data_IF_701369149351
#
_entry.id   IF_701369149351
#
_cell.length_a   1.000
_cell.length_b   1.000
_cell.length_c   1.000
_cell.angle_alpha   90.00
_cell.angle_beta   90.00
_cell.angle_gamma   90.00
#
_symmetry.space_group_name_H-M   'P 1'
#
loop_
_entity.id
_entity.type
_entity.pdbx_description
1 polymer ?
#
# COMPACT_ATOMS: atom_id res chain seq x y z
N UNK A 1 -44.96 -53.63 -23.85
CA UNK A 1 -43.63 -53.51 -24.42
C UNK A 1 -43.21 -51.51 -24.85
N UNK A 2 -41.92 -51.30 -24.54
CA UNK A 2 -41.83 -49.90 -24.95
C UNK A 2 -41.68 -48.96 -23.18
N UNK A 3 -40.55 -49.16 -22.86
CA UNK A 3 -39.35 -49.14 -23.13
C UNK A 3 -39.48 -47.88 -22.08
N UNK A 4 -38.13 -47.50 -21.35
CA UNK A 4 -38.33 -47.02 -19.80
C UNK A 4 -36.75 -45.68 -20.78
N UNK A 5 -37.19 -44.50 -20.68
CA UNK A 5 -35.99 -43.39 -20.64
C UNK A 5 -36.46 -42.36 -19.81
N UNK A 6 -35.06 -42.65 -18.57
CA UNK A 6 -34.64 -42.03 -17.81
C UNK A 6 -33.70 -40.51 -17.92
N UNK A 7 -34.87 -39.62 -18.06
CA UNK A 7 -33.98 -38.25 -18.74
C UNK A 7 -33.20 -37.95 -17.02
N UNK A 8 -32.02 -37.79 -17.28
CA UNK A 8 -30.99 -37.43 -16.37
C UNK A 8 -31.09 -35.36 -16.70
N UNK A 9 -31.78 -34.73 -15.92
CA UNK A 9 -31.37 -33.53 -16.26
C UNK A 9 -30.76 -33.06 -15.26
N UNK A 10 -29.06 -33.09 -15.81
CA UNK A 10 -28.20 -32.58 -15.62
C UNK A 10 -28.71 -30.55 -15.14
N UNK A 11 -28.57 -30.60 -13.84
CA UNK A 11 -28.89 -28.61 -13.48
C UNK A 11 -27.69 -27.99 -13.58
N UNK A 12 -27.53 -27.55 -14.45
CA UNK A 12 -26.43 -27.13 -14.72
C UNK A 12 -26.87 -25.80 -13.35
N UNK A 13 -25.96 -25.93 -12.51
CA UNK A 13 -25.84 -24.93 -11.48
C UNK A 13 -25.30 -23.51 -12.08
N UNK A 14 -26.04 -22.48 -12.47
CA UNK A 14 -25.28 -21.01 -12.30
C UNK A 14 -24.85 -20.92 -11.47
N UNK A 15 -23.42 -20.96 -10.85
CA UNK A 15 -23.01 -20.25 -10.17
C UNK A 15 -23.27 -18.70 -10.53
N UNK A 16 -24.01 -17.74 -9.79
CA UNK A 16 -24.15 -16.42 -9.43
C UNK A 16 -22.66 -16.62 -8.51
N UNK A 17 -21.10 -16.04 -9.56
CA UNK A 17 -20.49 -15.56 -9.00
C UNK A 17 -20.38 -13.94 -8.43
N UNK A 18 -21.27 -14.30 -7.28
CA UNK A 18 -21.41 -12.80 -6.53
C UNK A 18 -20.30 -12.83 -5.80
N UNK A 19 -18.97 -12.23 -6.38
CA UNK A 19 -18.12 -11.34 -5.65
C UNK A 19 -18.33 -11.32 -4.41
N UNK A 20 -18.24 -12.30 -3.58
CA UNK A 20 -17.85 -11.69 -2.18
C UNK A 20 -16.66 -11.02 -2.10
N UNK A 21 -17.00 -9.35 -1.83
CA UNK A 21 -15.96 -8.27 -2.27
C UNK A 21 -15.29 -8.98 -0.34
N UNK A 22 -14.04 -9.32 -0.60
CA UNK A 22 -12.89 -9.32 0.45
C UNK A 22 -12.81 -8.47 1.60
N UNK A 23 -13.94 -8.35 2.69
CA UNK A 23 -14.44 -7.17 3.53
C UNK A 23 -12.57 -7.34 4.44
N UNK A 24 -12.02 -8.00 3.93
CA UNK A 24 -10.44 -8.30 4.64
C UNK A 24 -9.80 -6.90 4.33
N UNK A 25 -9.94 -5.80 3.29
CA UNK A 25 -9.21 -5.54 2.03
C UNK A 25 -9.50 -4.12 1.79
N UNK A 26 -10.45 -3.39 2.65
CA UNK A 26 -10.86 -2.39 2.66
C UNK A 26 -10.76 -1.23 1.27
N UNK A 27 -9.67 -0.15 1.30
CA UNK A 27 -9.18 0.56 0.23
C UNK A 27 -7.96 -0.18 -0.09
N UNK A 28 -6.98 -1.37 -0.04
CA UNK A 28 -6.31 -1.59 -0.50
C UNK A 28 -6.55 -1.84 -2.33
N UNK A 29 -5.71 -1.40 -2.99
CA UNK A 29 -5.58 -1.70 -4.67
C UNK A 29 -4.23 -2.67 -4.41
N UNK A 30 -5.05 -3.70 -5.06
CA UNK A 30 -3.84 -5.40 -6.20
C UNK A 30 -3.46 -4.67 -7.69
N UNK A 31 -2.25 -4.90 -8.50
CA UNK A 31 -2.34 -4.98 -9.92
C UNK A 31 -1.43 -5.68 -10.16
N UNK A 32 -1.61 -6.67 -11.25
CA UNK A 32 -0.24 -6.98 -11.45
C UNK A 32 0.47 -6.51 -12.64
N UNK A 33 1.39 -6.99 -13.56
CA UNK A 33 2.14 -6.26 -14.17
C UNK A 33 1.46 -6.55 -15.73
N UNK A 34 0.89 -7.27 -16.10
CA UNK A 34 -0.18 -7.74 -17.07
C UNK A 34 -1.43 -7.01 -17.02
N UNK A 35 -1.96 -6.46 -16.00
CA UNK A 35 -3.12 -5.23 -15.90
C UNK A 35 -3.38 -3.94 -15.94
N UNK A 36 -1.59 -3.78 -15.23
CA UNK A 36 -1.23 -2.52 -15.58
C UNK A 36 -0.79 -2.01 -16.26
N UNK A 37 -0.16 -2.77 -17.50
CA UNK A 37 -0.02 -2.76 -18.96
C UNK A 37 -1.64 -2.83 -20.12
N UNK A 38 -2.12 -3.11 -19.38
CA UNK A 38 -3.12 -3.55 -20.38
C UNK A 38 -3.78 -1.87 -20.18
N UNK A 39 -4.29 -1.58 -18.29
CA UNK A 39 -4.22 0.31 -18.35
C UNK A 39 -3.31 1.20 -19.00
N UNK A 40 -2.35 1.21 -19.24
CA UNK A 40 -1.58 1.81 -19.98
C UNK A 40 -1.42 2.15 -21.53
N UNK A 41 -2.39 0.72 -21.89
CA UNK A 41 -2.05 0.83 -23.77
C UNK A 41 -3.18 1.38 -23.86
N UNK A 42 -4.79 1.59 -22.60
CA UNK A 42 -6.06 2.32 -23.07
C UNK A 42 -5.22 4.06 -22.69
N UNK A 43 -4.65 4.27 -21.80
CA UNK A 43 -3.97 5.63 -21.57
C UNK A 43 -3.41 5.99 -22.80
N UNK A 44 -2.56 5.25 -23.46
CA UNK A 44 -1.41 5.87 -24.28
C UNK A 44 -2.40 6.33 -25.65
N UNK A 45 -3.46 5.23 -25.98
CA UNK A 45 -4.12 5.47 -27.37
C UNK A 45 -4.75 6.60 -27.56
N UNK A 46 -4.97 7.48 -26.36
CA UNK A 46 -5.38 8.62 -26.38
C UNK A 46 -4.90 9.77 -25.94
N UNK A 47 -3.32 9.52 -26.21
CA UNK A 47 -2.38 10.77 -25.70
C UNK A 47 -1.57 11.04 -26.76
N UNK A 48 -1.76 12.64 -27.57
CA UNK A 48 -0.68 12.85 -27.87
C UNK A 48 0.36 13.32 -28.06
N UNK A 49 1.45 13.02 -27.17
CA UNK A 49 2.89 13.21 -26.88
C UNK A 49 3.41 12.12 -27.37
N UNK A 50 4.46 12.11 -28.24
CA UNK A 50 5.67 12.17 -28.61
C UNK A 50 5.70 9.91 -28.83
N UNK A 51 6.70 10.10 -30.32
CA UNK A 51 6.87 8.89 -30.38
C UNK A 51 7.66 7.85 -29.87
N UNK A 52 7.66 7.25 -28.86
CA UNK A 52 8.81 6.56 -27.87
C UNK A 52 7.69 5.41 -27.34
N UNK A 53 8.26 4.44 -26.77
CA UNK A 53 7.85 3.43 -25.77
C UNK A 53 7.81 3.55 -23.99
N UNK A 54 7.00 4.88 -24.14
CA UNK A 54 6.27 5.09 -22.44
C UNK A 54 5.78 4.40 -22.01
N UNK A 55 5.68 2.89 -22.59
CA UNK A 55 4.77 2.00 -21.67
C UNK A 55 5.07 1.55 -20.50
N UNK A 56 6.65 1.25 -20.09
CA UNK A 56 7.29 1.08 -19.05
C UNK A 56 7.73 2.42 -17.72
N UNK A 57 7.40 3.42 -18.17
CA UNK A 57 7.28 4.89 -17.64
C UNK A 57 5.50 4.29 -17.16
N UNK A 58 4.77 4.80 -17.87
CA UNK A 58 3.43 4.50 -17.43
C UNK A 58 2.88 3.14 -16.11
N UNK A 59 3.69 2.12 -16.66
CA UNK A 59 3.87 0.87 -15.37
C UNK A 59 3.95 1.14 -14.38
N UNK A 60 5.39 1.70 -14.54
CA UNK A 60 6.01 2.23 -13.01
C UNK A 60 5.17 3.47 -12.51
N UNK A 61 4.20 4.45 -12.62
CA UNK A 61 3.64 5.12 -12.10
C UNK A 61 2.11 4.72 -11.87
N UNK A 62 1.80 3.85 -12.45
CA UNK A 62 0.26 2.72 -11.79
C UNK A 62 0.78 2.21 -10.74
N UNK A 63 1.55 1.36 -10.70
CA UNK A 63 2.40 0.32 -9.96
C UNK A 63 3.00 0.94 -8.38
N UNK A 64 3.10 2.51 -8.70
CA UNK A 64 3.66 3.15 -7.84
C UNK A 64 5.22 2.44 -7.65
N UNK A 65 5.90 2.02 -8.36
CA UNK A 65 7.43 2.18 -7.90
C UNK A 65 8.47 2.74 -9.14
N UNK A 66 7.85 3.98 -9.33
CA UNK A 66 8.62 5.07 -10.59
C UNK A 66 7.77 6.00 -10.19
N UNK A 67 9.19 7.01 -10.08
CA UNK A 67 8.92 8.36 -9.68
C UNK A 67 9.88 9.93 -10.69
N UNK A 68 9.17 10.43 -11.71
CA UNK A 68 9.84 10.92 -12.44
C UNK A 68 11.16 11.90 -12.08
N UNK A 69 10.74 12.70 -10.46
CA UNK A 69 11.71 13.72 -9.92
C UNK A 69 13.23 12.66 -10.07
N UNK A 70 12.40 11.40 -9.33
CA UNK A 70 14.12 10.36 -8.83
C UNK A 70 14.56 10.08 -10.21
N UNK A 71 13.57 9.62 -11.27
CA UNK A 71 14.48 8.72 -12.60
C UNK A 71 14.85 7.34 -12.49
N UNK A 72 14.76 6.90 -11.39
CA UNK A 72 14.96 5.11 -11.26
C UNK A 72 13.89 4.59 -10.06
N UNK A 73 13.80 3.83 -10.18
CA UNK A 73 12.70 2.73 -9.61
C UNK A 73 12.97 2.78 -8.59
N UNK A 74 11.63 2.58 -7.56
CA UNK A 74 12.07 2.47 -5.96
C UNK A 74 12.01 0.54 -5.98
N UNK A 75 12.91 0.51 -4.94
CA UNK A 75 13.34 -1.08 -4.65
C UNK A 75 12.40 -1.94 -4.24
N UNK A 76 11.15 -1.42 -4.29
CA UNK A 76 10.06 -2.29 -4.19
C UNK A 76 9.09 -2.68 -5.02
N UNK A 77 9.83 -2.70 -6.95
CA UNK A 77 9.74 -2.90 -8.04
C UNK A 77 10.00 -4.44 -7.71
N UNK A 78 10.93 -4.88 -6.72
CA UNK A 78 11.46 -6.25 -6.49
C UNK A 78 10.35 -7.12 -6.47
N UNK A 79 9.08 -6.76 -6.30
CA UNK A 79 8.08 -7.64 -5.77
C UNK A 79 7.18 -8.24 -6.62
N UNK A 80 7.24 -7.46 -8.02
CA UNK A 80 7.11 -8.19 -9.37
C UNK A 80 8.11 -9.26 -10.06
N UNK A 81 9.40 -9.35 -9.40
CA UNK A 81 10.14 -10.03 -10.13
C UNK A 81 10.44 -11.68 -9.05
N UNK A 82 11.14 -12.79 -9.12
CA UNK A 82 11.60 -13.53 -8.64
C UNK A 82 12.50 -14.23 -9.27
N UNK A 83 13.72 -14.30 -8.33
CA UNK A 83 15.17 -14.24 -8.47
C UNK A 83 15.54 -16.21 -8.59
N UNK A 84 16.15 -16.32 -9.30
CA UNK A 84 16.62 -17.49 -9.14
C UNK A 84 17.31 -17.77 -8.10
N UNK A 85 16.78 -19.49 -7.29
CA UNK A 85 17.48 -19.79 -6.33
C UNK A 85 19.35 -20.06 -6.18
N UNK A 86 19.64 -20.05 -7.01
CA UNK A 86 20.96 -20.61 -7.57
C UNK A 86 21.80 -19.02 -7.92
N UNK A 87 21.10 -17.86 -7.85
CA UNK A 87 21.82 -16.61 -8.47
C UNK A 87 21.83 -16.03 -7.24
N UNK A 88 23.07 -15.88 -6.68
CA UNK A 88 23.37 -15.16 -5.36
C UNK A 88 24.04 -13.60 -5.81
N UNK A 89 23.83 -12.88 -7.02
CA UNK A 89 24.62 -12.15 -7.30
C UNK A 89 23.71 -10.93 -8.48
N UNK A 90 22.44 -11.59 -8.27
CA UNK A 90 21.12 -10.66 -9.16
C UNK A 90 21.17 -9.46 -8.77
N UNK A 91 21.36 -8.89 -7.14
CA UNK A 91 20.95 -7.59 -6.58
C UNK A 91 22.49 -7.08 -7.05
N UNK A 92 23.50 -7.47 -6.97
CA UNK A 92 24.76 -6.45 -7.34
C UNK A 92 24.64 -6.49 -9.06
N UNK A 93 24.16 -6.98 -9.87
CA UNK A 93 24.82 -6.50 -11.40
C UNK A 93 23.55 -5.94 -11.29
N UNK A 94 22.26 -5.80 -10.95
CA UNK A 94 20.78 -5.17 -11.33
C UNK A 94 21.71 -3.65 -10.97
N UNK A 95 22.25 -3.35 -9.79
CA UNK A 95 22.67 -2.55 -8.94
C UNK A 95 23.69 -1.54 -10.00
N UNK A 96 25.05 -2.34 -10.29
CA UNK A 96 25.28 -2.13 -11.38
C UNK A 96 24.85 -1.42 -12.67
N UNK A 97 23.93 -2.33 -13.12
CA UNK A 97 23.34 -1.52 -14.58
C UNK A 97 22.29 -0.21 -14.53
N UNK A 98 21.90 -0.16 -12.83
CA UNK A 98 21.06 0.65 -12.90
C UNK A 98 22.49 2.13 -12.83
N UNK A 99 23.06 2.23 -12.11
CA UNK A 99 24.36 2.93 -12.18
C UNK A 99 24.88 3.56 -13.54
N UNK A 100 24.59 2.85 -14.55
CA UNK A 100 25.42 2.97 -15.29
C UNK A 100 24.58 3.48 -16.75
N UNK A 101 23.32 3.55 -16.08
CA UNK A 101 22.18 4.45 -16.83
C UNK A 101 22.93 6.21 -17.41
N UNK A 102 23.03 6.24 -18.46
CA UNK A 102 23.07 7.49 -18.53
C UNK A 102 22.54 9.06 -19.33
N UNK A 103 21.12 8.34 -19.27
CA UNK A 103 19.44 9.00 -19.77
C UNK A 103 20.18 10.15 -18.85
N UNK A 104 19.39 11.60 -19.79
CA UNK A 104 19.22 12.63 -19.04
C UNK A 104 18.14 12.63 -17.88
N UNK A 105 17.74 13.46 -17.10
CA UNK A 105 16.74 13.46 -16.36
C UNK A 105 15.24 13.46 -16.63
N UNK A 106 15.89 14.22 -17.88
CA UNK A 106 14.57 15.12 -18.19
C UNK A 106 13.59 13.87 -19.53
N UNK A 107 14.72 12.57 -19.73
CA UNK A 107 14.45 11.48 -20.54
C UNK A 107 13.42 10.81 -19.80
N UNK A 108 12.43 10.75 -19.47
CA UNK A 108 11.71 9.93 -18.03
C UNK A 108 11.31 8.66 -19.04
N UNK A 109 11.13 8.47 -19.99
CA UNK A 109 11.11 7.60 -20.77
C UNK A 109 12.02 6.49 -20.98
N UNK A 110 12.92 7.14 -21.73
CA UNK A 110 14.35 6.15 -21.79
C UNK A 110 14.62 5.99 -20.72
N UNK A 111 15.02 6.90 -19.49
CA UNK A 111 14.93 5.99 -17.87
C UNK A 111 14.46 5.03 -17.40
N UNK A 112 12.89 5.15 -17.90
CA UNK A 112 12.20 4.34 -17.19
C UNK A 112 12.56 3.01 -18.15
N UNK A 113 12.49 2.68 -19.35
CA UNK A 113 12.68 1.72 -20.15
C UNK A 113 14.71 1.04 -19.95
N UNK A 114 15.15 1.97 -19.98
CA UNK A 114 16.62 1.20 -19.28
C UNK A 114 16.60 0.50 -17.77
N UNK A 115 15.96 1.67 -16.73
CA UNK A 115 16.03 0.97 -15.68
C UNK A 115 15.60 -0.29 -15.54
N UNK A 116 14.53 -0.66 -16.11
CA UNK A 116 13.27 -1.55 -16.42
C UNK A 116 14.21 -2.68 -17.32
N UNK A 117 14.72 -2.65 -18.22
CA UNK A 117 15.94 -3.22 -18.56
C UNK A 117 16.56 -4.28 -18.37
N UNK A 118 17.66 -3.39 -16.82
CA UNK A 118 18.48 -3.72 -16.17
C UNK A 118 18.04 -4.62 -15.11
N UNK A 119 16.36 -4.93 -14.54
CA UNK A 119 15.91 -5.43 -13.57
C UNK A 119 15.69 -6.69 -14.75
N UNK A 120 14.82 -6.57 -15.79
CA UNK A 120 14.51 -7.98 -16.87
C UNK A 120 15.99 -8.89 -17.23
N UNK A 121 16.98 -8.32 -17.07
CA UNK A 121 18.05 -8.66 -17.29
C UNK A 121 18.83 -9.59 -16.58
N UNK A 122 18.94 -9.04 -15.07
CA UNK A 122 19.81 -9.10 -14.34
C UNK A 122 18.92 -9.43 -12.66
N UNK A 123 18.39 -9.03 -12.88
CA UNK A 123 17.20 -9.61 -11.24
C UNK A 123 16.56 -10.42 -11.19
N UNK A 124 15.70 -11.13 -12.30
CA UNK A 124 15.10 -12.40 -12.19
C UNK A 124 13.82 -12.33 -13.07
N UNK A 125 12.93 -13.29 -13.21
CA UNK A 125 12.09 -13.75 -13.68
C UNK A 125 10.71 -12.52 -13.63
N UNK A 126 10.11 -12.26 -14.46
CA UNK A 126 9.14 -11.30 -14.33
C UNK A 126 7.71 -11.86 -13.85
N UNK A 127 7.31 -11.88 -12.88
CA UNK A 127 5.71 -12.25 -12.30
C UNK A 127 4.63 -11.41 -13.04
N UNK A 128 4.35 -11.82 -14.66
CA UNK A 128 3.03 -10.82 -14.91
C UNK A 128 2.07 -11.13 -14.47
N UNK A 129 1.54 -11.72 -13.96
CA UNK A 129 0.23 -11.96 -13.89
C UNK A 129 -0.40 -12.14 -12.21
N UNK A 130 0.56 -12.09 -11.40
CA UNK A 130 0.73 -12.29 -9.76
C UNK A 130 0.47 -10.87 -9.49
N UNK A 131 -0.70 -10.41 -8.93
CA UNK A 131 -1.23 -9.20 -8.41
C UNK A 131 -0.43 -8.73 -7.07
N UNK A 132 -0.09 -7.49 -6.87
CA UNK A 132 0.57 -6.88 -5.73
C UNK A 132 0.06 -5.93 -5.56
N UNK A 133 0.03 -5.58 -3.95
CA UNK A 133 -0.07 -3.95 -3.13
C UNK A 133 -0.27 -3.04 -3.96
N UNK A 134 -0.58 -1.82 -3.97
CA UNK A 134 -0.58 -0.26 -4.62
C UNK A 134 -0.15 0.74 -3.42
N UNK A 135 1.44 0.59 -3.13
CA UNK A 135 1.28 1.84 -1.81
C UNK A 135 0.26 3.32 -2.41
N UNK A 136 -0.45 3.51 -0.96
CA UNK A 136 -1.05 4.77 -1.11
C UNK A 136 -0.46 5.66 -1.31
N UNK A 137 -0.79 6.84 -1.80
CA UNK A 137 -0.27 8.51 -1.84
C UNK A 137 -0.72 9.04 -0.85
N UNK A 138 -0.33 10.02 -0.81
CA UNK A 138 -0.23 11.48 0.29
C UNK A 138 -1.55 11.65 -0.16
N UNK A 139 -2.32 12.06 -0.97
CA UNK A 139 -3.23 12.66 -1.00
C UNK A 139 -4.53 11.57 -0.29
N UNK A 140 -4.18 10.20 -0.69
CA UNK A 140 -4.96 9.10 -0.34
C UNK A 140 -5.12 8.58 1.43
N UNK A 141 -4.18 9.22 1.51
CA UNK A 141 -3.69 9.06 3.48
C UNK A 141 -4.30 10.06 3.88
N UNK A 142 -4.07 11.53 3.58
CA UNK A 142 -4.94 12.62 3.80
C UNK A 142 -6.66 11.86 3.77
N UNK A 143 -7.29 11.49 2.48
CA UNK A 143 -8.55 10.94 2.64
C UNK A 143 -8.74 9.89 3.41
N UNK A 144 -8.26 8.85 3.89
CA UNK A 144 -8.36 7.63 4.82
C UNK A 144 -8.17 8.34 6.28
N UNK A 145 -7.62 9.05 6.75
CA UNK A 145 -7.11 9.55 7.71
C UNK A 145 -8.59 11.23 8.07
N UNK A 146 -9.15 11.44 7.28
CA UNK A 146 -10.02 12.42 7.49
C UNK A 146 -11.22 11.50 8.06
N UNK A 147 -11.54 10.35 6.98
CA UNK A 147 -12.56 9.56 7.01
C UNK A 147 -12.81 8.80 8.48
N UNK A 148 -11.42 8.62 9.15
CA UNK A 148 -11.02 7.86 10.23
C UNK A 148 -11.72 9.02 11.31
N UNK A 149 -11.29 10.16 11.31
CA UNK A 149 -11.58 11.18 12.30
C UNK A 149 -13.01 11.52 11.77
N UNK A 150 -14.00 11.35 10.91
CA UNK A 150 -14.72 11.69 11.05
C UNK A 150 -16.06 10.33 11.34
N UNK A 151 -15.77 9.23 11.30
CA UNK A 151 -15.74 8.21 11.84
C UNK A 151 -15.98 7.86 13.23
N UNK A 152 -14.73 7.98 14.11
CA UNK A 152 -14.53 7.94 15.39
C UNK A 152 -14.74 9.32 16.03
N UNK A 153 -15.05 10.12 15.66
CA UNK A 153 -15.51 11.76 15.91
C UNK A 153 -14.46 12.22 16.35
N UNK A 154 -13.20 12.27 16.40
CA UNK A 154 -12.18 12.83 16.75
C UNK A 154 -12.44 14.14 17.10
N UNK A 155 -12.52 15.22 17.61
CA UNK A 155 -12.00 16.59 18.40
C UNK A 155 -11.08 16.53 17.49
N UNK A 156 -10.99 18.29 16.75
CA UNK A 156 -9.88 18.71 16.91
C UNK A 156 -8.70 19.36 17.53
N UNK A 157 -9.34 19.18 19.09
CA UNK A 157 -8.21 19.74 19.98
C UNK A 157 -7.70 18.38 20.51
N UNK A 158 -8.22 17.27 20.44
CA UNK A 158 -7.41 15.24 20.43
C UNK A 158 -6.42 15.54 19.32
N UNK A 159 -6.52 15.83 18.37
CA UNK A 159 -5.99 15.99 16.97
C UNK A 159 -4.81 16.87 17.05
N UNK A 160 -4.70 17.91 17.52
CA UNK A 160 -3.71 19.08 18.26
C UNK A 160 -2.76 18.56 19.26
N UNK A 161 -3.48 18.06 20.20
CA UNK A 161 -2.78 17.35 20.91
C UNK A 161 -1.81 16.30 20.99
N UNK A 162 -2.43 15.00 20.15
CA UNK A 162 -1.42 13.84 19.81
C UNK A 162 -0.22 14.26 18.98
N UNK A 163 -0.79 15.70 18.23
CA UNK A 163 0.33 15.78 17.07
C UNK A 163 1.93 16.51 18.04
N UNK A 164 1.49 16.95 19.04
CA UNK A 164 2.29 18.07 19.56
C UNK A 164 3.14 16.98 20.63
N UNK A 165 2.05 16.03 21.17
CA UNK A 165 2.34 15.09 22.80
C UNK A 165 2.59 13.34 22.52
N UNK A 166 2.28 13.36 21.06
CA UNK A 166 2.81 11.55 20.89
C UNK A 166 1.64 10.37 20.75
N UNK A 167 0.99 9.46 20.17
CA UNK A 167 0.25 8.77 20.56
C UNK A 167 0.12 8.37 21.03
N UNK A 168 0.80 8.08 22.27
CA UNK A 168 0.76 7.06 23.51
C UNK A 168 -0.18 7.44 24.48
N UNK A 169 -0.45 8.85 24.85
CA UNK A 169 -0.95 9.25 25.83
C UNK A 169 -2.52 9.20 25.71
N UNK A 170 -3.22 9.00 24.26
CA UNK A 170 -4.22 9.17 23.39
C UNK A 170 -4.56 8.39 22.75
N UNK A 171 -5.67 7.63 24.07
CA UNK A 171 -6.33 6.21 23.39
C UNK A 171 -7.37 6.97 21.83
N UNK A 172 -7.55 7.82 21.83
CA UNK A 172 -8.47 8.22 20.39
C UNK A 172 -7.34 7.95 19.45
N UNK A 173 -6.23 8.64 19.69
CA UNK A 173 -5.11 8.78 18.89
C UNK A 173 -4.65 7.32 18.42
N UNK A 174 -4.80 6.30 19.33
CA UNK A 174 -4.27 4.99 19.16
C UNK A 174 -5.63 3.91 18.28
N UNK A 175 -7.19 4.54 19.10
CA UNK A 175 -8.01 4.29 17.89
C UNK A 175 -7.91 4.94 16.32
N UNK A 176 -7.42 5.94 16.20
CA UNK A 176 -7.43 6.39 14.58
C UNK A 176 -6.34 6.28 13.86
N UNK A 177 -4.96 5.48 14.58
CA UNK A 177 -4.34 5.10 14.03
C UNK A 177 -4.75 3.51 13.35
N UNK A 178 -5.38 3.09 14.42
CA UNK A 178 -5.61 1.75 14.64
C UNK A 178 -6.75 1.41 13.19
N UNK A 179 -7.66 2.88 13.41
CA UNK A 179 -8.49 2.59 11.98
C UNK A 179 -7.86 2.97 10.23
N UNK A 180 -6.71 3.89 10.39
CA UNK A 180 -6.12 4.29 9.58
C UNK A 180 -5.64 3.12 8.68
N UNK A 181 -4.61 2.15 9.92
CA UNK A 181 -4.08 0.84 8.90
C UNK A 181 -5.47 -0.26 9.06
N UNK A 182 -6.27 -0.48 9.28
CA UNK A 182 -7.30 -1.04 8.65
C UNK A 182 -7.70 -0.27 7.67
N UNK A 183 -7.78 0.86 7.17
CA UNK A 183 -8.56 0.95 5.94
C UNK A 183 -7.51 1.44 4.88
N UNK A 184 -6.46 1.15 4.94
CA UNK A 184 -5.24 0.99 4.23
C UNK A 184 -5.40 -0.30 3.96
N UNK A 185 -5.89 -1.55 4.34
CA UNK A 185 -5.83 -2.82 4.26
C UNK A 185 -4.26 -3.37 4.48
N UNK A 186 -3.45 -2.42 5.80
CA UNK A 186 -1.86 -3.11 6.39
C UNK A 186 -2.36 -3.66 7.44
N UNK A 187 -3.23 -3.70 8.21
CA UNK A 187 -3.62 -4.01 9.01
C UNK A 187 -5.02 -4.47 9.28
N UNK A 188 -5.37 -6.09 9.92
CA UNK A 188 -6.64 -6.62 10.75
C UNK A 188 -6.43 -6.73 12.06
N UNK A 189 -7.43 -6.94 12.69
CA UNK A 189 -7.70 -7.28 14.22
C UNK A 189 -7.06 -8.59 14.32
N UNK A 190 -8.00 -9.06 13.33
CA UNK A 190 -7.45 -11.39 13.54
C UNK A 190 -5.92 -11.76 13.30
N UNK A 191 -5.63 -11.16 11.91
CA UNK A 191 -4.26 -11.49 11.49
C UNK A 191 -3.05 -9.89 11.85
N UNK A 192 -3.44 -9.11 12.59
CA UNK A 192 -2.31 -8.11 12.40
C UNK A 192 -1.80 -7.28 12.12
N UNK A 193 -0.57 -6.88 11.91
CA UNK A 193 -0.24 -6.22 10.32
C UNK A 193 0.00 -7.34 8.98
N UNK A 194 0.11 -7.19 8.23
CA UNK A 194 0.29 -7.34 6.97
C UNK A 194 1.80 -6.76 6.13
N UNK A 195 2.81 -7.22 7.16
CA UNK A 195 4.49 -6.75 7.07
C UNK A 195 4.91 -6.53 5.61
N UNK A 196 4.33 -7.20 4.55
CA UNK A 196 4.87 -7.38 3.31
C UNK A 196 4.25 -5.78 2.63
N UNK A 197 3.01 -5.63 2.77
CA UNK A 197 2.31 -4.21 1.85
C UNK A 197 3.15 -3.37 2.96
N UNK A 198 2.93 -3.43 4.17
CA UNK A 198 3.58 -2.20 4.75
C UNK A 198 5.05 -2.01 4.50
N UNK A 199 6.10 -3.06 4.49
CA UNK A 199 7.38 -2.99 3.14
C UNK A 199 7.12 -1.87 2.18
N UNK A 200 6.08 -2.37 1.24
CA UNK A 200 5.77 -1.83 0.37
C UNK A 200 5.50 -0.54 0.10
N UNK A 201 4.55 -0.04 0.98
CA UNK A 201 4.03 1.45 1.56
C UNK A 201 5.12 2.28 1.70
N UNK A 202 5.88 1.68 2.62
CA UNK A 202 7.08 2.78 3.40
C UNK A 202 8.35 2.58 2.51
N UNK A 203 8.06 1.75 1.49
CA UNK A 203 9.85 1.39 0.64
C UNK A 203 10.70 0.90 1.22
N UNK A 204 10.22 0.11 2.15
CA UNK A 204 11.31 -0.56 3.31
C UNK A 204 11.75 -1.63 2.36
N UNK A 205 12.82 -2.34 2.88
CA UNK A 205 13.57 -4.23 2.73
C UNK A 205 13.26 -4.77 3.87
N UNK A 206 12.06 -5.51 3.54
CA UNK A 206 11.71 -6.41 4.53
C UNK A 206 11.38 -7.73 3.81
N UNK A 207 11.82 -7.96 2.87
CA UNK A 207 12.62 -9.50 2.14
C UNK A 207 13.63 -10.07 3.26
N UNK A 208 14.25 -9.42 4.34
CA UNK A 208 15.10 -9.53 5.31
C UNK A 208 13.89 -10.80 6.05
N UNK A 209 14.77 -11.97 5.96
CA UNK A 209 13.99 -13.06 6.72
C UNK A 209 13.68 -12.80 8.62
N UNK A 210 15.21 -12.16 8.68
CA UNK A 210 15.59 -11.55 10.48
C UNK A 210 14.35 -10.38 10.63
N UNK A 211 13.95 -9.63 10.01
CA UNK A 211 13.65 -8.78 10.34
C UNK A 211 12.02 -9.15 10.00
N UNK A 212 11.47 -9.81 9.44
CA UNK A 212 10.13 -10.56 9.55
C UNK A 212 10.10 -11.53 10.87
N UNK A 213 10.71 -12.13 11.21
CA UNK A 213 10.65 -12.98 12.14
C UNK A 213 11.08 -12.17 13.73
N UNK A 214 11.61 -11.37 13.72
CA UNK A 214 11.74 -10.77 14.75
C UNK A 214 10.60 -9.87 15.63
N UNK A 215 9.95 -9.34 13.87
CA UNK A 215 8.56 -8.60 14.09
C UNK A 215 7.43 -9.60 14.56
N UNK A 216 7.53 -10.67 13.97
CA UNK A 216 6.37 -11.96 14.18
C UNK A 216 6.44 -12.37 15.49
N UNK A 217 7.87 -12.35 16.21
CA UNK A 217 7.94 -12.31 17.77
C UNK A 217 7.35 -11.67 18.57
N UNK A 218 7.36 -10.40 18.43
CA UNK A 218 7.18 -9.26 19.24
C UNK A 218 6.04 -9.18 19.17
N UNK A 219 5.03 -9.22 17.88
CA UNK A 219 3.43 -9.16 17.38
C UNK A 219 2.89 -10.26 18.42
N UNK A 220 3.61 -11.90 18.64
CA UNK A 220 3.39 -13.14 19.17
C UNK A 220 3.23 -12.05 20.85
N UNK A 221 4.06 -11.67 21.30
CA UNK A 221 4.18 -11.01 22.76
C UNK A 221 3.18 -10.61 23.15
N UNK A 222 3.14 -9.32 22.45
CA UNK A 222 1.80 -8.25 22.52
C UNK A 222 0.72 -9.02 22.62
N UNK A 223 0.19 -9.89 21.53
CA UNK A 223 -1.18 -10.46 21.80
C UNK A 223 -1.65 -11.81 22.76
N UNK A 224 -0.37 -11.68 23.43
CA UNK A 224 -0.50 -12.50 25.01
C UNK A 224 -0.73 -11.94 25.78
N UNK A 225 -1.01 -10.26 26.16
CA UNK A 225 -1.38 -9.42 27.04
C UNK A 225 -3.09 -8.79 27.43
N UNK A 226 -3.37 -8.77 26.52
CA UNK A 226 -5.05 -9.03 26.64
C UNK A 226 -5.12 -7.19 26.65
N UNK A 227 -4.18 -6.57 25.66
CA UNK A 227 -4.85 -5.01 25.25
C UNK A 227 -5.90 -5.01 24.54
N UNK A 228 -6.53 -3.81 24.94
CA UNK A 228 -7.75 -3.37 23.79
C UNK A 228 -6.80 -3.59 22.41
N UNK A 229 -7.98 -3.39 21.27
CA UNK A 229 -7.35 -3.86 20.36
C UNK A 229 -6.62 -2.45 19.64
N UNK A 230 -7.09 -0.82 20.52
CA UNK A 230 -6.36 0.13 19.66
C UNK A 230 -5.14 0.66 20.37
N UNK A 231 -4.68 0.23 21.90
CA UNK A 231 -3.70 -0.58 22.00
C UNK A 231 -2.56 -1.15 21.29
N UNK A 232 -3.48 -2.46 21.39
CA UNK A 232 -2.83 -3.93 20.54
C UNK A 232 -2.00 -2.78 19.40
N UNK A 233 -2.69 -2.47 18.45
CA UNK A 233 -2.55 -1.60 17.39
C UNK A 233 -1.98 -0.71 17.03
N UNK A 234 -1.27 0.57 18.41
CA UNK A 234 -0.56 1.29 18.83
C UNK A 234 0.85 0.67 18.68
N UNK A 235 1.11 -0.54 19.78
CA UNK A 235 2.23 -1.27 20.21
C UNK A 235 2.75 -1.79 19.38
N UNK A 236 1.84 -2.45 18.60
CA UNK A 236 2.50 -2.98 17.25
C UNK A 236 3.09 -2.35 16.25
N UNK A 237 2.50 -0.80 15.88
CA UNK A 237 2.97 -0.22 14.78
C UNK A 237 4.54 0.50 15.49
N UNK A 238 4.52 0.59 16.73
CA UNK A 238 5.70 1.53 17.61
C UNK A 238 6.70 0.29 17.70
N UNK A 239 6.46 -0.29 18.20
CA UNK A 239 7.42 -1.41 19.42
C UNK A 239 8.05 -2.82 18.20
N UNK A 240 7.17 -3.11 17.32
CA UNK A 240 7.26 -4.46 16.37
C UNK A 240 7.56 -4.12 15.07
N UNK A 241 7.42 -2.89 14.41
CA UNK A 241 7.32 -2.19 13.21
C UNK A 241 8.10 -1.26 12.85
N UNK A 242 7.99 -0.15 13.74
CA UNK A 242 8.85 1.02 13.35
C UNK A 242 10.23 0.65 13.69
N UNK A 243 10.86 1.58 12.59
CA UNK A 243 12.28 2.05 12.37
C UNK A 243 12.44 1.33 10.89
N UNK A 244 11.94 -0.47 11.10
CA UNK A 244 12.11 -0.93 9.67
C UNK A 244 10.80 -0.56 8.67
N UNK A 245 9.98 -0.26 9.57
CA UNK A 245 8.39 -0.23 9.12
C UNK A 245 7.93 1.21 9.54
N UNK A 246 8.12 2.14 8.75
CA UNK A 246 7.76 3.82 9.21
C UNK A 246 6.45 3.95 8.84
N UNK A 247 5.17 3.07 9.06
CA UNK A 247 3.95 3.18 9.12
C UNK A 247 3.37 4.58 10.16
N UNK A 248 4.06 4.28 11.53
CA UNK A 248 3.27 5.14 12.10
C UNK A 248 3.54 6.63 11.88
N UNK A 249 4.90 6.78 11.71
CA UNK A 249 6.24 8.11 10.60
C UNK A 249 5.27 8.75 9.92
N UNK A 250 4.56 7.72 8.73
CA UNK A 250 3.74 8.08 7.82
C UNK A 250 2.52 8.69 8.33
N UNK A 251 1.95 7.89 9.38
CA UNK A 251 0.34 8.65 9.63
C UNK A 251 0.71 9.71 10.77
N UNK A 252 2.02 9.87 11.61
CA UNK A 252 1.95 11.24 12.02
C UNK A 252 2.22 12.34 11.13
N UNK A 253 3.00 12.11 9.98
CA UNK A 253 3.56 12.97 9.22
C UNK A 253 2.15 13.36 8.63
N UNK A 254 1.10 13.05 8.04
CA UNK A 254 -0.24 13.04 7.83
C UNK A 254 -1.25 13.49 8.44
N UNK A 255 -1.01 12.98 9.89
CA UNK A 255 -1.91 13.60 10.99
C UNK A 255 -1.56 15.61 11.23
N UNK A 256 0.07 15.85 10.96
CA UNK A 256 0.78 17.00 11.02
C UNK A 256 0.14 17.91 10.23
N UNK A 257 0.35 17.46 9.11
CA UNK A 257 -0.31 18.23 7.45
C UNK A 257 -1.49 18.77 7.89
N UNK A 258 -2.50 17.60 8.48
CA UNK A 258 -3.97 18.24 8.04
C UNK A 258 -4.39 18.74 9.62
N UNK A 259 -3.84 18.79 10.38
CA UNK A 259 -3.69 19.90 11.74
C UNK A 259 -3.61 21.16 11.83
N UNK A 260 -2.35 21.26 10.63
CA UNK A 260 -1.83 22.52 9.73
C UNK A 260 -2.84 23.09 9.13
N UNK A 261 -3.70 22.64 8.25
CA UNK A 261 -4.52 23.20 7.32
C UNK A 261 -5.78 23.57 7.88
N UNK A 262 -6.38 22.68 9.22
CA UNK A 262 -7.11 23.14 9.79
C UNK A 262 -6.95 24.31 10.52
N UNK A 263 -5.47 24.59 11.37
CA UNK A 263 -5.26 26.12 11.90
C UNK A 263 -5.32 27.14 10.90
N UNK A 264 -4.87 27.24 9.91
CA UNK A 264 -4.75 27.94 8.39
C UNK A 264 -6.06 28.36 8.18
N UNK A 265 -7.10 27.60 8.36
CA UNK A 265 -8.75 27.77 7.76
C UNK A 265 -9.78 27.66 8.66
N UNK A 266 -9.48 28.45 9.64
CA UNK A 266 -11.18 28.60 10.71
C UNK A 266 -12.22 28.54 9.94
N UNK A 267 -12.81 29.02 8.87
CA UNK A 267 -13.73 28.94 8.65
C UNK A 267 -14.22 27.38 8.05
N UNK A 268 -13.51 25.97 8.45
CA UNK A 268 -13.83 25.05 8.16
C UNK A 268 -14.71 24.70 9.64
N UNK A 269 -14.41 24.87 10.70
CA UNK A 269 -14.97 24.75 11.76
C UNK A 269 -15.85 24.85 12.15
N UNK A 270 -16.96 25.98 11.15
CA UNK A 270 -18.32 26.08 11.16
C UNK A 270 -19.70 25.09 10.96
N UNK A 271 -19.13 24.16 10.47
CA UNK A 271 -19.51 22.69 10.05
C UNK A 271 -19.44 22.03 10.93
N UNK A 272 -19.05 21.94 12.21
CA UNK A 272 -18.38 20.74 13.34
C UNK A 272 -19.63 20.74 14.47
N UNK A 273 -20.20 21.77 14.60
CA UNK A 273 -21.00 22.34 15.64
C UNK A 273 -22.74 21.45 15.17
N UNK A 274 -22.54 20.50 15.29
CA UNK A 274 -24.19 19.50 15.00
C UNK A 274 -24.63 20.16 16.07
N UNK A 275 -26.08 20.00 15.76
CA UNK A 275 -27.12 20.65 16.46
C UNK A 275 -27.56 20.31 18.22
N UNK A 276 -26.78 20.96 18.50
CA UNK A 276 -27.36 20.76 20.41
C UNK A 276 -28.63 21.14 20.27
N UNK A 277 -29.67 18.96 21.04
CA UNK A 277 -30.87 18.91 21.07
C UNK A 277 -30.71 18.97 22.23
N UNK A 278 -31.67 19.75 22.70
CA UNK A 278 -31.92 20.21 24.20
C UNK A 278 -32.95 19.31 24.29
#
# INVERSE_FOLDING_TARGET
MKLLILVCTCYTFFELDVARGDCRHHNAIFKSVHKTDHECTVYQQHGTCASGHCSLRCRGLLARYWNDTVGLPAVTINRFYQPSVHDHEYYQRTQCCLTDIKHPLSDVCQRANASITCYNQHYGHLQTKVPDFVPFTELQHEQILQECIDLLQIPPSILAGYVKHGIANYPEAQCLLRCFMLREGLYTDAGGPDLHRMSVQCEGNYSEGQIREKASRCIGDLRGQCLDKCELAYRIAEECVNGDIAVIVVFAGISTKLTTKLNANPSININLNGPSFG
#
